data_IF_041213082922
#
_entry.id   IF_041213082922
#
_cell.length_a   1.000
_cell.length_b   1.000
_cell.length_c   1.000
_cell.angle_alpha   90.00
_cell.angle_beta   90.00
_cell.angle_gamma   90.00
#
_symmetry.space_group_name_H-M   'P 1'
#
loop_
_entity.id
_entity.type
_entity.pdbx_description
1 polymer ?
#
# COMPACT_ATOMS: atom_id res chain seq x y z
N UNK A 1 11.94 -6.89 -15.67
CA UNK A 1 11.34 -6.33 -14.56
C UNK A 1 11.44 -6.54 -13.31
N UNK A 2 11.15 -5.83 -12.48
CA UNK A 2 11.70 -6.53 -10.85
C UNK A 2 10.41 -6.20 -10.10
N UNK A 3 10.69 -6.73 -8.75
CA UNK A 3 9.42 -7.18 -7.82
C UNK A 3 9.53 -6.40 -6.70
N UNK A 4 8.33 -5.53 -6.49
CA UNK A 4 8.56 -4.60 -5.05
C UNK A 4 7.67 -4.75 -4.47
N UNK A 5 7.90 -4.82 -3.05
CA UNK A 5 6.99 -4.85 -1.87
C UNK A 5 6.74 -3.63 -1.02
N UNK A 6 5.44 -3.17 -1.18
CA UNK A 6 4.97 -1.86 0.16
C UNK A 6 4.59 -2.36 0.86
N UNK A 7 4.69 -1.60 2.28
CA UNK A 7 4.27 -1.87 3.33
C UNK A 7 3.92 -0.48 4.18
N UNK A 8 3.12 -0.31 4.82
CA UNK A 8 3.21 0.86 5.65
C UNK A 8 1.85 0.89 6.67
N UNK A 9 2.10 1.84 7.54
CA UNK A 9 0.91 1.60 8.62
C UNK A 9 -0.51 1.63 7.92
N UNK A 10 -1.60 0.91 8.08
CA UNK A 10 -2.52 0.96 7.83
C UNK A 10 -3.67 2.63 8.23
N UNK A 11 -2.82 3.71 8.43
CA UNK A 11 -3.51 4.98 7.84
C UNK A 11 -3.17 5.67 6.53
N UNK A 12 -4.36 5.87 5.99
CA UNK A 12 -4.77 7.05 5.04
C UNK A 12 -3.32 7.78 4.92
N UNK A 13 -2.94 8.60 5.84
CA UNK A 13 -1.89 9.75 5.62
C UNK A 13 -0.43 8.92 5.35
N UNK A 14 -0.55 7.63 5.52
CA UNK A 14 1.05 6.83 5.56
C UNK A 14 0.73 6.46 4.28
N UNK A 15 -0.23 6.51 3.28
CA UNK A 15 -0.13 5.81 2.25
C UNK A 15 0.52 7.25 1.29
N UNK A 16 0.59 8.36 1.41
CA UNK A 16 1.28 9.14 0.55
C UNK A 16 2.11 10.14 1.21
N UNK A 17 2.62 9.95 1.95
CA UNK A 17 4.04 10.14 2.60
C UNK A 17 5.55 10.35 1.53
N UNK A 18 5.10 11.30 0.93
CA UNK A 18 6.34 11.74 -0.04
C UNK A 18 6.36 10.83 -1.31
N UNK A 19 4.97 11.13 -1.94
CA UNK A 19 4.20 10.49 -2.94
C UNK A 19 4.59 8.47 -3.01
N UNK A 20 4.87 7.87 -2.10
CA UNK A 20 4.72 6.31 -1.72
C UNK A 20 3.75 6.08 -2.73
N UNK A 21 2.64 5.89 -2.58
CA UNK A 21 1.70 5.94 -3.22
C UNK A 21 1.86 5.68 -5.01
N UNK A 22 2.34 7.13 -5.05
CA UNK A 22 2.49 7.50 -6.39
C UNK A 22 3.68 6.77 -6.77
N UNK A 23 4.92 6.14 -5.73
CA UNK A 23 5.69 5.70 -6.58
C UNK A 23 5.30 4.19 -7.07
N UNK A 24 4.09 3.60 -5.95
CA UNK A 24 3.90 2.05 -6.22
C UNK A 24 3.25 2.12 -7.19
N UNK A 25 2.11 3.17 -7.49
CA UNK A 25 1.97 3.52 -9.00
C UNK A 25 2.82 3.56 -10.27
N UNK A 26 3.38 4.34 -10.19
CA UNK A 26 4.18 4.33 -11.10
C UNK A 26 5.50 3.14 -11.68
N UNK A 27 5.82 2.70 -10.50
CA UNK A 27 6.17 1.13 -10.31
C UNK A 27 5.11 0.24 -11.31
N UNK A 28 4.32 -0.25 -10.90
CA UNK A 28 3.31 -0.97 -11.39
C UNK A 28 3.40 0.03 -13.36
N UNK A 29 3.03 0.93 -13.28
CA UNK A 29 2.53 1.02 -14.75
C UNK A 29 3.46 0.59 -15.60
N UNK A 30 5.18 1.10 -14.96
CA UNK A 30 6.42 0.73 -16.18
C UNK A 30 6.40 -0.70 -15.96
N UNK A 31 5.59 -1.80 -15.69
CA UNK A 31 5.92 -3.13 -15.59
C UNK A 31 6.26 -4.26 -14.57
N UNK A 32 6.73 -3.06 -13.69
CA UNK A 32 7.22 -4.00 -12.55
C UNK A 32 6.14 -4.51 -11.82
N UNK A 33 6.41 -5.90 -11.03
CA UNK A 33 5.49 -6.70 -10.03
C UNK A 33 5.45 -5.84 -8.63
N UNK A 34 4.30 -4.97 -8.21
CA UNK A 34 4.13 -4.66 -7.08
C UNK A 34 3.03 -5.19 -6.46
N UNK A 35 3.31 -5.34 -5.10
CA UNK A 35 2.51 -5.76 -3.80
C UNK A 35 2.40 -4.90 -2.62
N UNK A 36 1.25 -4.53 -2.61
CA UNK A 36 1.37 -3.52 -1.14
C UNK A 36 0.76 -4.83 0.00
N UNK A 37 1.09 -4.39 0.97
CA UNK A 37 0.97 -5.41 2.03
C UNK A 37 0.11 -4.70 2.98
N UNK A 38 -0.96 -4.89 3.47
CA UNK A 38 -1.76 -3.76 4.47
C UNK A 38 -2.62 -4.38 5.26
N UNK A 39 -3.36 -3.20 6.14
CA UNK A 39 -4.60 -3.96 6.99
C UNK A 39 -5.93 -3.58 6.04
N UNK A 40 -6.96 -3.84 6.89
CA UNK A 40 -8.23 -3.49 5.84
C UNK A 40 -8.86 -2.22 6.01
N UNK A 41 -8.40 -1.61 7.06
CA UNK A 41 -8.50 0.10 6.74
C UNK A 41 -7.98 1.11 5.78
N UNK A 42 -7.14 0.37 4.74
CA UNK A 42 -6.31 1.09 3.28
C UNK A 42 -7.04 0.54 2.58
N UNK A 43 -7.70 -0.52 2.41
CA UNK A 43 -7.62 -1.12 1.52
C UNK A 43 -8.31 -0.56 0.10
N UNK A 44 -9.21 0.16 0.50
CA UNK A 44 -10.26 0.96 -0.74
C UNK A 44 -9.51 2.08 -1.76
N UNK A 45 -8.49 2.61 -0.48
CA UNK A 45 -7.15 3.60 -1.57
C UNK A 45 -6.24 3.28 -2.46
N UNK A 46 -6.09 1.73 -2.19
CA UNK A 46 -5.09 0.72 -2.84
C UNK A 46 -6.04 0.27 -3.95
N UNK A 47 -7.14 0.04 -3.97
CA UNK A 47 -7.86 0.06 -4.70
C UNK A 47 -8.41 0.75 -6.13
N UNK A 48 -9.07 2.05 -5.37
CA UNK A 48 -8.86 3.43 -5.97
C UNK A 48 -7.60 4.07 -7.00
N UNK A 49 -6.64 3.46 -6.04
CA UNK A 49 -5.01 3.35 -7.13
C UNK A 49 -5.03 2.52 -8.39
N UNK A 50 -5.73 1.17 -8.20
CA UNK A 50 -5.30 0.14 -9.02
C UNK A 50 -4.15 -0.79 -8.62
N UNK A 51 -3.42 -0.65 -7.37
CA UNK A 51 -2.26 -1.05 -6.81
C UNK A 51 -3.05 -2.58 -6.32
N UNK A 52 -2.39 -3.74 -6.64
CA UNK A 52 -2.26 -4.77 -6.20
C UNK A 52 -2.04 -4.71 -4.65
N UNK A 53 -2.65 -5.89 -4.17
CA UNK A 53 -2.25 -5.53 -2.48
C UNK A 53 -2.96 -7.06 -1.98
N UNK A 54 -2.25 -7.51 -0.86
CA UNK A 54 -2.71 -8.14 0.13
C UNK A 54 -2.93 -7.94 1.47
N UNK A 55 -3.87 -8.71 2.18
CA UNK A 55 -4.73 -8.16 3.17
C UNK A 55 -3.90 -8.91 4.49
N UNK A 56 -3.23 -8.37 5.26
CA UNK A 56 -2.54 -9.95 6.58
C UNK A 56 -3.73 -9.52 8.10
N UNK A 57 -3.86 -10.12 8.87
CA UNK A 57 -4.19 -10.22 9.87
C UNK A 57 -3.40 -9.13 10.64
N UNK A 58 -4.77 -8.72 11.44
CA UNK A 58 -4.21 -7.52 12.58
C UNK A 58 -4.30 -8.26 13.93
N UNK A 59 -3.23 -7.80 14.55
CA UNK A 59 -2.79 -8.36 16.17
C UNK A 59 -3.50 -7.68 17.37
N UNK A 60 -4.31 -6.48 16.56
CA UNK A 60 -5.02 -5.35 17.36
C UNK A 60 -4.19 -4.54 17.79
N UNK A 61 -3.42 -4.16 16.59
CA UNK A 61 -1.99 -2.54 17.54
C UNK A 61 -3.08 -2.21 17.20
N UNK A 62 -3.06 -0.67 18.22
CA UNK A 62 -3.67 0.30 17.89
C UNK A 62 -2.67 1.50 17.45
N UNK A 63 -2.66 2.27 16.79
CA UNK A 63 -2.48 3.43 16.35
C UNK A 63 -2.69 5.00 17.20
N UNK A 64 -1.62 5.45 17.37
CA UNK A 64 -2.08 6.50 18.21
C UNK A 64 -2.14 7.89 17.10
N UNK A 65 -3.40 8.17 17.66
CA UNK A 65 -3.88 9.85 17.08
C UNK A 65 -3.43 10.67 16.33
#
# INVERSE_FOLDING_TARGET
AMRFLFCSAQLPGHLDWGGYLHTASELHRRGHEVLWVTGQAVAPFLEHAGIPFHLVEETGWRWPP
#
